data_IF_164779516148
#
_entry.id   IF_164779516148
#
_cell.length_a   1.000
_cell.length_b   1.000
_cell.length_c   1.000
_cell.angle_alpha   90.00
_cell.angle_beta   90.00
_cell.angle_gamma   90.00
#
_symmetry.space_group_name_H-M   'P 1'
#
loop_
_entity.id
_entity.type
_entity.pdbx_description
1 polymer ?
#
# COMPACT_ATOMS: atom_id res chain seq x y z
N UNK A 1 6.67 -15.06 1.54
CA UNK A 1 7.54 -15.18 1.19
C UNK A 1 8.21 -14.19 0.33
N UNK A 2 9.26 -13.55 0.50
CA UNK A 2 10.05 -12.51 -0.37
C UNK A 2 10.53 -13.36 -2.30
N UNK A 3 9.83 -12.80 -2.83
CA UNK A 3 10.41 -13.28 -3.99
C UNK A 3 11.86 -12.65 -4.71
N UNK A 4 12.42 -11.38 -3.95
CA UNK A 4 13.37 -11.40 -4.97
C UNK A 4 14.78 -12.10 -4.67
N UNK A 5 15.59 -12.14 -5.12
CA UNK A 5 16.65 -12.90 -5.81
C UNK A 5 17.57 -11.97 -5.70
N UNK A 6 18.50 -12.35 -4.62
CA UNK A 6 20.11 -11.54 -4.75
C UNK A 6 20.88 -12.02 -4.90
N UNK A 7 22.00 -11.67 -5.76
CA UNK A 7 22.82 -12.97 -5.84
C UNK A 7 24.09 -12.98 -4.85
N UNK A 8 24.66 -14.07 -4.84
CA UNK A 8 25.50 -14.80 -3.56
C UNK A 8 27.15 -13.68 -3.61
N UNK A 9 27.26 -13.11 -4.70
CA UNK A 9 28.02 -12.00 -4.95
C UNK A 9 27.63 -10.62 -5.24
N UNK A 10 27.97 -9.34 -4.53
CA UNK A 10 27.04 -8.42 -4.40
C UNK A 10 28.38 -7.53 -5.07
N UNK A 11 28.12 -7.15 -6.32
CA UNK A 11 29.17 -6.02 -7.01
C UNK A 11 28.95 -4.21 -5.70
N UNK A 12 29.76 -4.15 -5.88
CA UNK A 12 30.24 -2.51 -4.72
C UNK A 12 29.08 -1.16 -5.41
N UNK A 13 28.45 -0.85 -4.20
CA UNK A 13 27.87 0.47 -5.02
C UNK A 13 28.22 1.46 -5.86
N UNK A 14 29.63 1.73 -5.50
CA UNK A 14 30.44 2.25 -6.76
C UNK A 14 30.61 1.79 -8.30
N UNK A 15 30.64 0.45 -8.33
CA UNK A 15 30.63 -0.32 -9.77
C UNK A 15 29.29 -0.68 -10.14
N UNK A 16 28.01 -0.67 -9.40
CA UNK A 16 26.34 -0.67 -9.40
C UNK A 16 26.37 0.41 -10.51
N UNK A 17 26.55 2.04 -9.25
CA UNK A 17 26.59 3.22 -10.30
C UNK A 17 27.37 3.49 -11.31
N UNK A 18 28.58 2.97 -11.15
CA UNK A 18 29.09 3.35 -12.60
C UNK A 18 29.03 2.44 -13.95
N UNK A 19 28.50 0.94 -13.71
CA UNK A 19 27.63 0.44 -14.75
C UNK A 19 25.94 0.96 -14.99
N UNK A 20 25.10 1.63 -14.20
CA UNK A 20 24.11 2.24 -14.34
C UNK A 20 24.57 3.42 -15.04
N UNK A 21 25.32 4.12 -15.13
CA UNK A 21 25.77 5.50 -16.13
C UNK A 21 25.98 5.23 -16.86
N UNK A 22 26.63 3.99 -17.54
CA UNK A 22 26.98 3.60 -19.04
C UNK A 22 25.95 2.35 -19.54
N UNK A 23 24.86 2.43 -18.80
CA UNK A 23 23.42 1.22 -19.10
C UNK A 23 22.90 2.44 -20.13
N UNK A 24 22.90 3.96 -19.71
CA UNK A 24 22.07 5.22 -20.21
C UNK A 24 23.06 5.89 -20.88
N UNK A 25 24.44 5.60 -21.27
CA UNK A 25 24.89 6.70 -22.15
C UNK A 25 25.45 6.45 -23.88
N UNK A 26 25.02 8.00 -24.31
CA UNK A 26 25.32 7.52 -25.55
C UNK A 26 23.94 7.32 -26.15
N UNK A 27 23.40 7.03 -27.59
CA UNK A 27 22.48 6.87 -28.20
C UNK A 27 21.72 5.41 -27.58
N UNK A 28 20.33 5.24 -27.62
CA UNK A 28 19.72 4.46 -26.80
C UNK A 28 20.33 3.92 -25.25
N UNK A 29 19.53 3.17 -24.68
CA UNK A 29 19.10 2.76 -23.35
C UNK A 29 19.69 1.05 -23.47
N UNK A 30 20.26 0.56 -22.34
CA UNK A 30 20.75 -0.88 -22.29
C UNK A 30 19.75 -1.33 -21.02
N UNK A 31 18.61 -1.88 -21.21
CA UNK A 31 17.53 -2.12 -20.42
C UNK A 31 18.13 -3.15 -19.65
N UNK A 32 18.85 -4.25 -20.12
CA UNK A 32 18.96 -5.31 -19.32
C UNK A 32 19.69 -5.41 -18.86
N UNK A 33 20.69 -4.50 -18.59
CA UNK A 33 21.67 -3.92 -17.58
C UNK A 33 21.03 -3.14 -16.45
N UNK A 34 20.16 -2.89 -16.91
CA UNK A 34 19.15 -1.52 -15.48
C UNK A 34 18.47 -2.88 -14.60
N UNK A 35 18.32 -4.03 -15.68
CA UNK A 35 17.36 -5.11 -14.94
C UNK A 35 18.07 -6.24 -14.33
N UNK A 36 19.49 -6.38 -15.23
CA UNK A 36 20.21 -7.24 -14.28
C UNK A 36 20.36 -6.95 -12.86
N UNK A 37 20.76 -5.57 -12.58
CA UNK A 37 21.28 -4.96 -11.60
C UNK A 37 19.82 -4.29 -10.14
N UNK A 38 19.02 -3.54 -10.89
CA UNK A 38 18.06 -2.82 -9.77
C UNK A 38 17.12 -4.05 -9.81
N UNK A 39 16.86 -5.36 -10.18
CA UNK A 39 16.04 -6.30 -9.91
C UNK A 39 16.53 -7.54 -9.03
N UNK A 40 17.92 -6.94 -8.67
CA UNK A 40 18.86 -8.05 -8.12
C UNK A 40 19.39 -7.14 -6.91
N UNK A 41 18.66 -6.10 -6.52
CA UNK A 41 19.30 -5.51 -5.46
C UNK A 41 17.64 -5.02 -4.33
N UNK A 42 18.37 -5.66 -3.22
CA UNK A 42 16.86 -4.89 -1.89
C UNK A 42 17.24 -3.25 -1.34
N UNK A 43 15.85 -2.76 -0.93
CA UNK A 43 15.81 -1.63 -0.88
C UNK A 43 16.85 -0.59 -0.13
N UNK A 44 17.88 -1.31 0.46
CA UNK A 44 19.07 -0.67 1.27
C UNK A 44 20.02 -0.66 0.55
N UNK A 45 20.16 -1.85 -0.35
CA UNK A 45 21.15 -1.85 -1.27
C UNK A 45 21.06 -0.44 -2.50
N UNK A 46 19.57 -0.64 -3.04
CA UNK A 46 19.45 0.50 -3.82
C UNK A 46 19.47 1.95 -3.37
N UNK A 47 18.89 2.06 -2.38
CA UNK A 47 19.62 3.36 -1.70
C UNK A 47 20.98 4.25 -1.46
N UNK A 48 21.32 2.90 -0.78
CA UNK A 48 23.21 3.05 -1.16
C UNK A 48 23.84 3.19 -2.77
N UNK A 49 23.34 2.86 -3.60
CA UNK A 49 23.47 2.68 -4.87
C UNK A 49 22.82 4.25 -5.55
N UNK A 50 21.74 4.90 -5.46
CA UNK A 50 21.45 5.58 -5.36
C UNK A 50 22.25 7.07 -5.26
N UNK A 51 22.75 6.69 -3.34
CA UNK A 51 23.49 8.03 -2.72
C UNK A 51 24.71 7.91 -3.22
N UNK A 52 25.52 6.63 -3.69
CA UNK A 52 26.54 6.81 -4.77
C UNK A 52 26.73 7.48 -5.89
N UNK A 53 25.37 7.73 -6.41
CA UNK A 53 25.28 7.62 -8.02
C UNK A 53 25.09 8.68 -8.05
N UNK A 54 24.74 10.24 -6.95
CA UNK A 54 24.63 10.84 -6.53
C UNK A 54 25.90 11.68 -6.31
N UNK A 55 26.72 11.54 -5.51
CA UNK A 55 28.26 11.55 -4.81
C UNK A 55 28.90 11.25 -6.42
N UNK A 56 28.95 10.44 -7.06
CA UNK A 56 30.15 9.90 -8.04
C UNK A 56 30.11 11.01 -9.47
N UNK A 57 28.43 11.33 -9.74
CA UNK A 57 28.10 11.95 -11.25
C UNK A 57 27.41 13.09 -11.04
N UNK A 58 27.03 13.73 -9.30
CA UNK A 58 25.89 14.84 -9.37
C UNK A 58 25.09 14.56 -9.66
N UNK A 59 24.33 13.92 -10.28
CA UNK A 59 22.88 13.69 -10.88
C UNK A 59 22.15 12.33 -9.79
N UNK A 60 20.94 12.57 -10.02
CA UNK A 60 20.11 11.50 -9.81
C UNK A 60 19.83 10.43 -10.66
N UNK A 61 19.91 9.49 -9.74
CA UNK A 61 19.75 8.09 -10.36
C UNK A 61 18.20 8.01 -11.21
N UNK A 62 17.15 7.93 -10.24
CA UNK A 62 15.70 8.19 -10.96
C UNK A 62 15.49 9.46 -11.82
N UNK A 63 16.00 10.59 -11.42
CA UNK A 63 15.75 11.65 -12.85
C UNK A 63 16.14 11.10 -14.56
N UNK A 64 17.55 10.60 -14.03
CA UNK A 64 17.88 9.78 -15.38
C UNK A 64 17.32 8.77 -15.46
N UNK A 65 17.18 7.61 -15.14
CA UNK A 65 15.77 6.59 -15.29
C UNK A 65 14.67 6.83 -16.17
N UNK A 66 13.91 8.49 -15.58
CA UNK A 66 12.93 8.95 -15.87
C UNK A 66 12.97 9.82 -17.21
N UNK A 67 14.37 10.06 -17.67
CA UNK A 67 14.87 10.67 -19.07
C UNK A 67 14.86 9.30 -20.32
N UNK A 68 15.69 7.92 -19.51
CA UNK A 68 15.84 7.60 -20.64
C UNK A 68 15.23 6.51 -21.10
N UNK A 69 14.05 5.81 -20.25
CA UNK A 69 12.98 5.15 -20.14
C UNK A 69 11.79 5.51 -20.94
N UNK A 70 10.63 4.65 -20.88
CA UNK A 70 9.42 5.18 -21.67
C UNK A 70 8.10 3.89 -20.52
N UNK A 71 7.15 4.66 -21.01
CA UNK A 71 5.97 3.90 -20.65
C UNK A 71 5.74 3.03 -19.51
N UNK A 72 5.28 1.95 -19.67
CA UNK A 72 5.35 0.93 -18.79
C UNK A 72 6.54 0.17 -17.55
N UNK A 73 7.53 -0.07 -18.59
CA UNK A 73 9.00 -0.12 -18.30
C UNK A 73 9.41 0.71 -17.06
N UNK A 74 9.41 2.32 -17.89
CA UNK A 74 10.02 3.40 -16.81
C UNK A 74 9.04 3.36 -15.37
N UNK A 75 8.01 3.24 -15.32
CA UNK A 75 7.04 2.96 -14.49
C UNK A 75 7.48 2.12 -13.25
N UNK A 76 7.88 1.11 -13.90
CA UNK A 76 7.92 -0.44 -12.72
C UNK A 76 9.36 -0.09 -12.70
N UNK A 77 10.56 0.40 -13.44
CA UNK A 77 11.84 0.48 -12.55
C UNK A 77 11.79 1.56 -11.59
N UNK A 78 11.56 2.94 -11.84
CA UNK A 78 11.31 3.73 -11.07
C UNK A 78 10.61 3.70 -9.46
N UNK A 79 9.29 3.07 -9.77
CA UNK A 79 8.42 2.47 -8.65
C UNK A 79 9.63 1.48 -7.84
N UNK A 80 9.86 0.33 -8.31
CA UNK A 80 11.00 -0.35 -8.12
C UNK A 80 12.32 0.14 -7.43
N UNK A 81 12.85 0.98 -7.68
CA UNK A 81 14.09 1.72 -7.50
C UNK A 81 13.77 2.29 -6.10
N UNK A 82 12.60 3.10 -6.19
CA UNK A 82 12.02 4.01 -4.58
C UNK A 82 12.70 3.00 -3.00
N UNK A 83 12.98 3.52 -2.36
CA UNK A 83 12.74 3.08 -0.75
C UNK A 83 11.01 2.42 -0.59
N UNK A 84 10.82 1.55 0.05
CA UNK A 84 9.43 0.85 -0.25
C UNK A 84 8.29 2.30 0.54
N UNK A 85 9.20 3.22 1.95
CA UNK A 85 8.44 4.49 1.80
C UNK A 85 8.00 5.52 1.12
N UNK A 86 8.86 5.92 0.14
CA UNK A 86 9.01 6.72 -0.53
C UNK A 86 7.93 5.89 -1.74
N UNK A 87 8.08 5.07 -2.21
CA UNK A 87 7.12 4.00 -3.08
C UNK A 87 6.06 4.65 -2.44
N UNK A 88 5.39 4.01 -1.23
CA UNK A 88 4.11 3.57 -1.00
C UNK A 88 3.57 5.41 -1.06
N UNK A 89 4.70 6.45 -0.04
CA UNK A 89 4.27 7.61 -0.70
C UNK A 89 3.65 8.83 -1.68
N UNK A 90 4.73 7.92 -2.93
CA UNK A 90 3.66 8.76 -4.33
C UNK A 90 3.61 7.60 -4.85
N UNK A 91 2.92 6.90 -4.61
CA UNK A 91 1.83 6.28 -5.04
C UNK A 91 0.57 6.51 -4.53
N UNK A 92 0.21 6.86 -3.00
CA UNK A 92 -0.73 7.83 -2.09
C UNK A 92 -0.54 9.06 -2.47
N UNK A 93 0.11 9.26 -2.94
CA UNK A 93 0.51 10.84 -3.68
C UNK A 93 -0.63 10.98 -5.48
N UNK A 94 -0.28 9.92 -6.04
CA UNK A 94 -0.76 9.77 -7.14
C UNK A 94 -2.43 9.34 -7.29
N UNK A 95 -2.69 8.73 -6.06
CA UNK A 95 -3.83 7.74 -5.79
C UNK A 95 -5.27 9.24 -5.27
N UNK A 96 -4.58 10.47 -4.87
CA UNK A 96 -5.03 11.36 -4.00
C UNK A 96 -5.30 12.80 -5.19
N UNK A 97 -4.75 12.35 -6.24
CA UNK A 97 -4.68 13.57 -7.95
C UNK A 97 -5.98 13.57 -8.45
N UNK A 98 -6.59 14.32 -8.76
CA UNK A 98 -7.68 14.62 -9.52
C UNK A 98 -7.68 13.54 -10.59
N UNK A 99 -6.50 13.39 -11.37
CA UNK A 99 -6.33 12.73 -12.51
C UNK A 99 -6.34 11.74 -12.53
N UNK A 100 -5.89 10.91 -11.38
CA UNK A 100 -5.51 9.85 -10.94
C UNK A 100 -5.87 9.26 -9.59
N UNK A 101 -7.10 9.54 -9.57
CA UNK A 101 -8.00 9.40 -8.05
C UNK A 101 -8.05 7.78 -8.42
N UNK A 102 -7.49 7.29 -7.05
CA UNK A 102 -7.85 5.97 -6.93
C UNK A 102 -7.74 5.62 -5.91
N UNK A 103 -9.16 5.45 -4.78
CA UNK A 103 -9.57 5.36 -4.02
C UNK A 103 -8.37 3.84 -3.22
N UNK A 104 -8.65 2.85 -3.87
CA UNK A 104 -8.13 1.09 -3.68
C UNK A 104 -6.25 1.42 -2.98
N UNK A 105 -6.27 2.07 -3.90
CA UNK A 105 -4.41 2.12 -3.77
C UNK A 105 -4.43 2.61 -2.29
N UNK A 106 -5.19 3.54 -2.06
CA UNK A 106 -5.52 4.16 -0.54
C UNK A 106 -5.62 3.25 0.62
N UNK A 107 -6.53 2.54 0.20
CA UNK A 107 -7.57 1.05 0.64
C UNK A 107 -5.93 0.53 0.80
N UNK A 108 -5.42 -0.22 -0.20
CA UNK A 108 -4.38 -1.16 -0.04
C UNK A 108 -3.34 -0.86 0.91
N UNK A 109 -3.13 0.13 0.49
CA UNK A 109 -1.40 1.12 1.54
C UNK A 109 -1.92 1.29 3.03
N UNK A 110 -3.12 1.42 3.25
CA UNK A 110 -3.45 1.58 5.22
C UNK A 110 -3.50 0.72 5.58
N UNK A 111 -4.13 -0.53 4.67
CA UNK A 111 -5.15 -2.42 5.31
C UNK A 111 -3.79 -2.87 5.36
N UNK A 112 -2.79 -2.93 4.26
CA UNK A 112 -1.44 -4.18 3.81
C UNK A 112 -0.87 -3.88 4.99
N UNK A 113 -0.32 -2.83 4.98
CA UNK A 113 1.56 -2.05 5.28
C UNK A 113 1.13 -2.57 7.46
N UNK A 114 2.40 -2.41 7.85
CA UNK A 114 1.97 -2.58 9.29
C UNK A 114 1.99 -1.18 9.68
N UNK A 115 1.43 -0.81 10.78
CA UNK A 115 1.74 0.51 11.14
C UNK A 115 3.01 1.32 11.05
N UNK A 116 4.21 0.90 11.54
CA UNK A 116 5.47 0.87 11.64
C UNK A 116 5.66 1.72 9.88
N UNK A 117 5.32 0.81 8.80
CA UNK A 117 5.60 0.86 7.48
C UNK A 117 4.91 2.06 7.09
N UNK A 118 3.59 1.82 7.16
CA UNK A 118 2.49 3.12 7.35
C UNK A 118 3.05 4.73 7.64
N UNK A 119 3.35 4.57 8.94
CA UNK A 119 4.26 5.55 9.39
C UNK A 119 5.68 5.87 8.70
N UNK A 120 6.38 5.44 8.34
CA UNK A 120 7.45 5.58 7.63
C UNK A 120 7.07 6.14 6.06
N UNK A 121 5.86 5.52 5.35
CA UNK A 121 5.40 5.66 4.38
C UNK A 121 4.75 7.40 4.57
N UNK A 122 4.34 7.67 5.51
CA UNK A 122 3.60 9.26 5.68
C UNK A 122 4.54 9.89 6.40
N UNK A 123 6.07 9.94 6.59
CA UNK A 123 7.04 10.37 6.64
C UNK A 123 7.55 10.86 5.75
N UNK A 124 8.02 9.76 5.06
CA UNK A 124 8.36 9.92 3.42
C UNK A 124 7.33 10.77 2.56
N UNK A 125 6.37 10.74 2.83
CA UNK A 125 4.92 11.42 2.24
C UNK A 125 5.17 12.87 2.42
N UNK A 126 5.17 13.51 3.85
CA UNK A 126 5.61 14.73 4.29
C UNK A 126 6.96 14.92 3.99
N UNK A 127 7.84 14.57 4.08
CA UNK A 127 9.10 15.06 3.37
C UNK A 127 9.43 15.31 1.89
N UNK A 128 8.65 14.78 0.84
CA UNK A 128 8.30 14.99 -0.31
C UNK A 128 7.56 16.00 -0.75
N UNK A 129 6.20 16.17 -0.44
CA UNK A 129 5.21 16.72 -0.94
C UNK A 129 4.98 18.27 0.30
N UNK A 130 5.41 17.95 1.32
CA UNK A 130 5.23 19.08 2.45
C UNK A 130 4.05 19.28 2.83
N UNK A 131 3.18 18.09 2.98
CA UNK A 131 1.73 17.76 3.73
C UNK A 131 1.54 16.54 3.71
N UNK A 132 0.77 16.62 4.86
CA UNK A 132 0.31 15.18 5.24
C UNK A 132 -0.56 13.94 4.45
N UNK A 133 -0.72 13.34 4.11
CA UNK A 133 -1.26 11.84 3.79
C UNK A 133 -2.49 12.21 4.15
N UNK A 134 -3.08 12.11 5.08
CA UNK A 134 -4.43 12.52 5.47
C UNK A 134 -5.23 13.73 5.46
N UNK A 135 -4.44 14.74 5.52
CA UNK A 135 -5.07 16.25 5.12
C UNK A 135 -5.03 15.79 3.42
N UNK A 136 -4.37 15.17 2.57
CA UNK A 136 -4.95 15.56 1.15
C UNK A 136 -5.81 14.08 1.11
N UNK A 137 -6.14 13.46 1.59
CA UNK A 137 -7.03 11.88 1.59
C UNK A 137 -8.33 12.48 2.16
N UNK A 138 -8.24 13.57 2.90
CA UNK A 138 -9.88 13.86 3.78
C UNK A 138 -9.86 15.62 2.68
N UNK A 139 -8.91 15.86 2.13
CA UNK A 139 -9.41 16.97 0.62
C UNK A 139 -10.14 16.19 -0.57
N UNK A 140 -9.09 15.04 -0.81
CA UNK A 140 -9.78 14.56 -2.10
C UNK A 140 -11.00 13.72 -2.21
N UNK A 141 -11.33 13.16 -1.15
CA UNK A 141 -12.50 12.67 -0.74
C UNK A 141 -13.51 13.13 0.07
N UNK A 142 -14.70 12.56 -0.47
CA UNK A 142 -16.32 13.09 0.12
C UNK A 142 -17.45 12.05 0.59
N UNK A 143 -18.09 12.30 1.70
CA UNK A 143 -19.40 11.94 2.18
C UNK A 143 -18.44 10.70 2.73
N UNK A 144 -19.19 9.43 2.37
CA UNK A 144 -18.46 8.19 3.22
C UNK A 144 -17.45 7.30 2.94
N UNK A 145 -17.14 7.95 1.68
CA UNK A 145 -15.42 7.01 1.07
C UNK A 145 -14.38 7.94 2.01
N UNK A 146 -15.15 9.18 1.94
CA UNK A 146 -13.65 9.91 3.31
C UNK A 146 -13.94 9.70 4.85
N UNK A 147 -15.26 9.59 5.15
CA UNK A 147 -15.72 8.51 6.45
C UNK A 147 -14.34 7.17 6.79
N UNK A 148 -14.41 6.91 5.80
CA UNK A 148 -13.86 5.20 6.00
C UNK A 148 -12.50 5.40 5.91
N UNK A 149 -11.84 6.55 4.73
CA UNK A 149 -10.09 6.76 4.10
C UNK A 149 -9.33 7.53 5.84
N UNK A 150 -10.30 8.51 5.84
CA UNK A 150 -9.39 9.33 6.96
C UNK A 150 -8.83 8.41 7.93
N UNK A 151 -9.88 7.79 8.54
CA UNK A 151 -9.16 7.27 9.80
C UNK A 151 -8.77 5.75 9.73
N UNK A 152 -9.15 5.30 8.20
CA UNK A 152 -8.15 4.13 7.87
C UNK A 152 -6.48 4.67 8.18
N UNK A 153 -5.97 6.32 6.80
CA UNK A 153 -4.61 6.07 6.89
C UNK A 153 -4.20 7.02 8.19
N UNK A 154 -5.39 7.33 8.98
CA UNK A 154 -4.80 8.08 10.64
C UNK A 154 -4.25 7.12 11.70
N UNK A 155 -4.74 5.63 11.85
CA UNK A 155 -4.69 5.69 12.86
C UNK A 155 -3.47 4.57 12.83
N UNK A 156 -2.67 4.91 14.40
CA UNK A 156 -1.83 3.49 14.19
C UNK A 156 -2.64 2.52 15.17
N UNK A 157 -2.44 1.17 14.86
CA UNK A 157 -3.10 0.52 15.45
C UNK A 157 -2.05 -0.34 15.58
N UNK A 158 -2.54 -0.92 17.12
CA UNK A 158 -2.05 -1.72 18.16
C UNK A 158 -1.36 -3.23 17.39
N UNK A 159 -0.69 -3.76 17.33
CA UNK A 159 0.09 -4.86 16.91
C UNK A 159 1.02 -6.35 17.56
N UNK A 160 -0.04 -5.55 18.79
CA UNK A 160 -0.49 -6.72 19.80
C UNK A 160 -0.84 -7.85 19.15
N UNK A 161 -0.82 -9.56 20.25
CA UNK A 161 -1.75 -10.24 19.60
C UNK A 161 -2.84 -10.64 20.34
N UNK A 162 -2.67 -9.36 21.65
CA UNK A 162 -3.96 -9.63 22.32
C UNK A 162 -5.53 -9.62 22.33
N UNK A 163 -6.26 -10.56 22.15
CA UNK A 163 -7.37 -10.73 21.58
C UNK A 163 -8.70 -10.75 23.07
N UNK A 164 -9.77 -9.28 22.90
CA UNK A 164 -10.83 -9.42 23.87
C UNK A 164 -12.01 -10.61 23.20
N UNK A 165 -11.92 -11.17 23.55
CA UNK A 165 -13.14 -12.36 22.91
C UNK A 165 -14.63 -11.56 23.05
N UNK A 166 -14.74 -11.28 24.08
CA UNK A 166 -15.85 -11.09 24.72
C UNK A 166 -16.58 -9.62 23.82
N UNK A 167 -15.25 -8.88 23.71
CA UNK A 167 -15.65 -7.39 22.52
C UNK A 167 -16.07 -8.06 21.07
N UNK A 168 -15.17 -9.37 20.52
CA UNK A 168 -15.03 -9.86 19.50
C UNK A 168 -16.58 -10.54 19.07
N UNK A 169 -17.01 -10.91 20.43
CA UNK A 169 -18.44 -11.25 19.90
C UNK A 169 -19.47 -10.45 20.03
N UNK A 170 -19.01 -9.44 20.89
CA UNK A 170 -20.31 -7.97 20.66
C UNK A 170 -20.33 -7.70 19.34
N UNK A 171 -19.05 -7.22 18.91
CA UNK A 171 -18.55 -6.63 17.68
C UNK A 171 -19.15 -7.37 16.87
N UNK A 172 -18.97 -8.85 16.45
CA UNK A 172 -19.97 -9.26 15.30
C UNK A 172 -21.24 -8.89 15.19
N UNK A 173 -21.92 -9.15 16.45
CA UNK A 173 -23.67 -8.67 16.23
C UNK A 173 -23.36 -7.33 15.69
N UNK A 174 -22.73 -6.24 16.03
CA UNK A 174 -23.25 -5.31 15.99
C UNK A 174 -22.61 -4.66 14.57
N UNK A 175 -21.40 -5.65 13.95
CA UNK A 175 -21.73 -5.35 12.32
C UNK A 175 -22.64 -6.18 11.35
N UNK A 176 -23.49 -7.22 12.41
CA UNK A 176 -24.23 -7.54 11.54
C UNK A 176 -25.61 -7.31 11.21
N UNK A 177 -26.00 -6.22 12.84
CA UNK A 177 -27.17 -5.25 12.65
C UNK A 177 -26.90 -4.32 12.01
N UNK A 178 -25.69 -3.65 11.72
CA UNK A 178 -25.47 -2.74 10.72
C UNK A 178 -25.54 -2.72 9.22
N UNK A 179 -24.99 -4.01 8.95
CA UNK A 179 -25.09 -4.75 7.71
C UNK A 179 -26.50 -5.34 7.08
N UNK A 180 -27.63 -5.74 8.27
CA UNK A 180 -29.05 -5.82 8.13
C UNK A 180 -29.61 -4.75 7.95
N UNK A 181 -29.23 -3.30 8.35
CA UNK A 181 -30.14 -2.50 8.06
C UNK A 181 -29.31 -1.81 6.99
N UNK A 182 -28.66 -2.36 6.48
CA UNK A 182 -27.98 -1.59 5.03
C UNK A 182 -26.90 -0.25 5.75
N UNK A 183 -26.64 0.10 6.70
CA UNK A 183 -25.78 1.21 7.11
C UNK A 183 -24.13 0.75 7.57
N UNK A 184 -24.06 0.60 6.44
CA UNK A 184 -22.59 0.64 5.63
C UNK A 184 -21.02 1.41 6.52
N UNK A 185 -22.15 2.71 5.98
CA UNK A 185 -21.21 3.80 6.83
C UNK A 185 -20.96 4.13 8.29
N UNK A 186 -21.88 3.36 9.34
CA UNK A 186 -22.44 3.75 10.61
C UNK A 186 -20.99 3.53 11.19
N UNK A 187 -21.16 5.12 12.32
CA UNK A 187 -19.41 4.88 13.08
C UNK A 187 -19.37 3.77 13.20
N UNK A 188 -19.74 2.83 14.13
CA UNK A 188 -19.40 1.45 14.82
C UNK A 188 -18.74 0.50 13.99
N UNK A 189 -19.49 0.44 12.90
CA UNK A 189 -18.77 -0.26 11.59
C UNK A 189 -17.60 0.35 11.27
N UNK A 190 -17.39 1.04 10.86
CA UNK A 190 -16.07 2.12 10.47
C UNK A 190 -15.01 2.02 11.59
N UNK A 191 -15.50 2.13 12.82
CA UNK A 191 -14.35 1.84 14.12
C UNK A 191 -14.39 0.39 14.55
N UNK A 192 -14.75 -0.05 14.21
CA UNK A 192 -14.71 -1.86 14.67
C UNK A 192 -13.43 -1.91 12.82
N UNK A 193 -13.39 -1.59 11.88
CA UNK A 193 -12.84 -1.82 10.29
C UNK A 193 -11.46 -1.05 10.70
N UNK A 194 -11.38 0.40 11.26
CA UNK A 194 -10.42 1.10 10.68
C UNK A 194 -9.72 1.36 12.52
N UNK A 195 -10.16 0.85 13.50
CA UNK A 195 -9.54 1.37 14.83
C UNK A 195 -8.71 -0.29 15.21
N UNK A 196 -9.59 -1.10 15.11
CA UNK A 196 -8.85 -2.64 16.03
C UNK A 196 -7.65 -3.51 15.17
N UNK A 197 -7.26 -3.51 16.29
CA UNK A 197 -5.88 -4.63 16.06
C UNK A 197 -6.29 -5.44 14.81
N UNK A 198 -5.29 -6.06 13.78
CA UNK A 198 -5.75 -7.09 12.88
C UNK A 198 -5.72 -8.74 13.86
N UNK A 199 -5.16 -8.89 14.85
CA UNK A 199 -5.83 -9.82 15.02
C UNK A 199 -7.31 -9.61 15.96
N UNK A 200 -7.88 -8.83 16.72
CA UNK A 200 -9.00 -8.27 16.79
C UNK A 200 -9.96 -8.16 15.71
N UNK A 201 -10.08 -7.52 15.46
CA UNK A 201 -10.62 -7.87 13.64
C UNK A 201 -10.73 -9.09 13.33
N UNK A 202 -10.14 -9.84 13.08
CA UNK A 202 -9.79 -10.99 12.80
C UNK A 202 -10.48 -12.12 13.48
N UNK A 203 -10.56 -11.94 14.84
CA UNK A 203 -11.22 -12.89 15.83
C UNK A 203 -12.69 -12.59 15.70
N UNK A 204 -12.94 -11.03 15.68
CA UNK A 204 -14.27 -10.01 15.65
C UNK A 204 -14.92 -10.96 13.89
N UNK A 205 -14.68 -11.26 12.88
CA UNK A 205 -15.13 -11.82 11.79
C UNK A 205 -15.26 -13.02 12.03
N UNK A 206 -14.11 -14.13 12.84
CA UNK A 206 -14.57 -15.28 12.99
C UNK A 206 -15.85 -15.41 14.18
N UNK A 207 -15.91 -14.83 14.65
CA UNK A 207 -17.47 -14.75 15.47
C UNK A 207 -18.36 -14.14 14.70
N UNK A 208 -18.73 -13.71 13.95
CA UNK A 208 -19.72 -13.01 12.40
C UNK A 208 -19.62 -14.47 12.02
N UNK A 209 -18.81 -15.04 10.81
CA UNK A 209 -19.26 -16.24 10.54
C UNK A 209 -19.52 -17.00 11.23
N UNK A 210 -19.09 -17.71 11.95
CA UNK A 210 -19.38 -18.62 13.53
C UNK A 210 -21.11 -18.30 13.94
N UNK A 211 -21.51 -17.14 13.86
CA UNK A 211 -22.67 -16.99 14.74
C UNK A 211 -23.52 -17.00 13.41
N UNK A 212 -23.54 -16.11 12.42
CA UNK A 212 -24.44 -15.85 11.51
C UNK A 212 -24.19 -16.77 10.18
N UNK A 213 -22.80 -17.86 10.11
CA UNK A 213 -23.32 -18.58 8.87
C UNK A 213 -22.26 -17.85 7.13
N UNK A 214 -22.32 -16.81 7.53
CA UNK A 214 -21.84 -16.03 5.95
C UNK A 214 -20.85 -15.31 6.00
N UNK A 215 -19.60 -15.27 5.67
CA UNK A 215 -18.34 -14.44 5.65
C UNK A 215 -18.87 -13.44 5.28
N UNK A 216 -18.68 -11.92 6.07
CA UNK A 216 -18.87 -10.90 5.72
C UNK A 216 -18.78 -10.11 4.40
N UNK A 217 -17.74 -10.64 3.68
CA UNK A 217 -17.55 -10.05 2.63
C UNK A 217 -18.89 -10.56 1.81
N UNK A 218 -19.86 -11.71 1.92
CA UNK A 218 -20.59 -12.23 1.45
C UNK A 218 -21.87 -11.19 1.53
N UNK A 219 -22.27 -10.83 2.88
CA UNK A 219 -23.11 -9.95 3.12
C UNK A 219 -23.00 -8.75 2.51
N UNK A 220 -21.69 -7.92 2.18
CA UNK A 220 -21.15 -6.70 2.07
C UNK A 220 -21.55 -6.71 0.27
N UNK A 221 -21.20 -8.14 0.14
CA UNK A 221 -21.13 -7.62 -1.56
C UNK A 221 -23.05 -7.51 -2.27
N UNK A 222 -23.76 -7.06 -1.78
CA UNK A 222 -24.86 -6.56 -2.24
C UNK A 222 -24.96 -6.10 -3.25
N UNK A 223 -24.24 -5.18 -4.19
CA UNK A 223 -24.22 -3.96 -4.94
C UNK A 223 -22.72 -4.23 -5.68
N UNK A 224 -22.77 -4.78 -6.68
CA UNK A 224 -21.26 -5.44 -7.66
C UNK A 224 -21.43 -3.76 -8.16
N UNK A 225 -21.61 -2.68 -8.10
CA UNK A 225 -21.22 -1.13 -8.89
C UNK A 225 -21.31 0.15 -7.50
N UNK A 226 -21.64 -0.29 -6.24
CA UNK A 226 -21.30 0.36 -4.78
C UNK A 226 -19.56 0.66 -4.93
N UNK A 227 -19.06 1.62 -4.98
CA UNK A 227 -17.81 2.23 -4.81
C UNK A 227 -17.24 1.35 -3.20
N UNK A 228 -18.43 2.17 -2.22
CA UNK A 228 -18.02 2.12 -0.99
C UNK A 228 -17.50 0.96 -0.34
N UNK A 229 -18.68 0.34 -1.10
CA UNK A 229 -18.93 -1.39 -0.33
C UNK A 229 -17.48 -2.34 -1.24
N UNK A 230 -17.18 -1.51 -2.40
CA UNK A 230 -15.77 -2.53 -2.92
C UNK A 230 -14.60 -1.78 -1.85
N UNK A 231 -14.90 -0.54 -1.92
CA UNK A 231 -13.53 -0.19 -0.41
C UNK A 231 -13.28 -0.80 0.77
N UNK A 232 -14.86 -0.98 1.37
CA UNK A 232 -14.80 -1.44 2.27
C UNK A 232 -14.30 -3.00 2.75
N UNK A 233 -15.12 -3.68 1.17
CA UNK A 233 -14.31 -4.90 0.82
C UNK A 233 -13.36 -5.06 1.15
N UNK A 234 -11.94 -4.06 0.26
CA UNK A 234 -10.85 -4.32 0.13
C UNK A 234 -10.04 -4.12 1.54
N UNK A 235 -10.71 -3.09 2.57
CA UNK A 235 -10.24 -2.97 3.64
C UNK A 235 -9.90 -4.11 4.85
N UNK A 236 -11.32 -4.81 4.45
CA UNK A 236 -11.60 -6.10 5.77
C UNK A 236 -10.79 -7.20 5.00
N UNK A 237 -10.29 -7.64 3.82
CA UNK A 237 -9.97 -8.45 3.27
C UNK A 237 -8.53 -8.23 3.71
N UNK A 238 -7.69 -6.85 2.88
CA UNK A 238 -6.32 -6.04 3.02
C UNK A 238 -6.00 -5.93 4.33
N UNK A 239 -6.32 -6.33 5.43
CA UNK A 239 -6.33 -6.08 7.19
C UNK A 239 -6.23 -7.80 7.93
N UNK A 240 -7.25 -8.66 6.99
CA UNK A 240 -7.63 -9.82 7.39
C UNK A 240 -6.97 -10.52 7.20
N UNK A 241 -6.89 -10.71 5.64
CA UNK A 241 -5.80 -12.02 4.45
C UNK A 241 -5.14 -11.39 3.28
N UNK A 242 -4.41 -10.46 3.37
CA UNK A 242 -3.71 -9.80 2.69
C UNK A 242 -3.37 -10.20 1.31
N UNK A 243 -2.79 -11.11 1.87
CA UNK A 243 -2.19 -12.46 0.77
C UNK A 243 -4.00 -12.72 -0.38
N UNK A 244 -5.14 -12.85 0.02
CA UNK A 244 -6.03 -13.24 -0.62
C UNK A 244 -6.43 -11.94 -1.47
N UNK A 245 -6.16 -10.87 -0.91
CA UNK A 245 -6.97 -9.37 -1.54
C UNK A 245 -5.64 -9.24 -3.10
N UNK A 246 -4.16 -9.57 -2.31
CA UNK A 246 -3.43 -9.51 -3.67
C UNK A 246 -3.29 -10.50 -4.48
N UNK A 247 -4.05 -11.73 -4.61
CA UNK A 247 -4.32 -12.57 -5.36
C UNK A 247 -5.57 -12.61 -6.25
N UNK A 248 -7.03 -12.18 -5.63
CA UNK A 248 -7.93 -11.61 -6.30
C UNK A 248 -7.13 -10.25 -7.10
N UNK A 249 -6.38 -9.02 -6.69
CA UNK A 249 -5.76 -8.53 -7.33
C UNK A 249 -5.31 -8.58 -8.67
N UNK A 250 -4.40 -9.20 -8.54
CA UNK A 250 -4.15 -10.54 -9.83
C UNK A 250 -4.67 -11.19 -10.65
N UNK A 251 -5.63 -11.87 -10.38
CA UNK A 251 -6.54 -12.27 -11.08
C UNK A 251 -7.49 -11.41 -12.56
N UNK A 252 -7.32 -9.94 -12.30
CA UNK A 252 -7.53 -8.93 -13.00
C UNK A 252 -6.70 -8.49 -13.97
N UNK A 253 -5.54 -9.10 -13.85
CA UNK A 253 -4.94 -8.52 -14.70
C UNK A 253 -4.54 -9.64 -16.00
#
# INVERSE_FOLDING_TARGET
MATLKIPSNVPSPSEDSEQLRGAFQGWGTNEGLIISILAHRNAAQRKVIRETYTQTHGEDLLKDLDKELSSDFEKVVLLWTLDPAERDAFLANQATKMLTSNNSIIVEIASTRSPLELLKAKQAYQARFKKSLEEDVAYHTSADIRKLLVPLVGIHRYEGDEVNMTLAKSEAKLLHEKIADKAYNHDDLIRIVTTRSKPQLNATLNHYNNEFGNVIDKDLDTDSDDEYLKLLRAAIKGLTYPEKYFEELLSWL
#
